data_IF_879742337166
#
_entry.id   IF_879742337166
#
_cell.length_a   1.000
_cell.length_b   1.000
_cell.length_c   1.000
_cell.angle_alpha   90.00
_cell.angle_beta   90.00
_cell.angle_gamma   90.00
#
_symmetry.space_group_name_H-M   'P 1'
#
loop_
_entity.id
_entity.type
_entity.pdbx_description
1 polymer ?
#
# COMPACT_ATOMS: atom_id res chain seq x y z
N UNK A 1 3.56 -25.77 25.21
CA UNK A 1 3.12 -24.33 26.20
C UNK A 1 1.87 -25.16 26.44
N UNK A 2 1.35 -24.92 27.23
CA UNK A 2 -0.23 -25.54 27.50
C UNK A 2 -0.98 -24.13 28.45
N UNK A 3 -1.38 -23.57 27.03
CA UNK A 3 -2.43 -22.19 27.08
C UNK A 3 -3.59 -22.54 28.12
N UNK A 4 -4.15 -21.54 28.90
CA UNK A 4 -5.04 -22.14 30.07
C UNK A 4 -5.30 -20.11 30.34
N UNK A 5 -6.81 -20.33 30.71
CA UNK A 5 -7.62 -19.41 31.01
C UNK A 5 -8.21 -19.77 32.38
N UNK A 6 -7.66 -18.73 33.61
CA UNK A 6 -7.98 -18.35 34.82
C UNK A 6 -9.14 -17.79 35.30
N UNK A 7 -10.27 -18.50 34.23
CA UNK A 7 -12.39 -18.24 34.66
C UNK A 7 -12.48 -18.86 35.23
N UNK A 8 -12.28 -19.98 36.13
CA UNK A 8 -12.89 -20.96 37.09
C UNK A 8 -11.65 -21.17 38.42
N UNK A 9 -12.41 -21.70 39.55
CA UNK A 9 -11.48 -22.37 40.43
C UNK A 9 -10.54 -23.56 40.02
N UNK A 10 -11.31 -24.17 39.49
CA UNK A 10 -10.49 -25.59 39.09
C UNK A 10 -10.65 -25.57 38.06
N UNK A 11 -9.52 -26.02 36.74
CA UNK A 11 -9.13 -26.45 35.80
C UNK A 11 -8.48 -28.07 35.76
N UNK A 12 -8.96 -29.04 35.20
CA UNK A 12 -7.91 -30.11 34.79
C UNK A 12 -7.42 -30.09 33.23
N UNK A 13 -6.14 -30.91 33.51
CA UNK A 13 -5.11 -31.13 32.57
C UNK A 13 -5.22 -32.21 32.27
N UNK A 14 -5.35 -33.15 30.95
CA UNK A 14 -4.61 -33.95 31.04
C UNK A 14 -3.29 -34.07 29.98
N UNK A 15 -2.00 -34.42 30.08
CA UNK A 15 -1.19 -34.55 28.96
C UNK A 15 -1.06 -35.76 28.28
N UNK A 16 -1.34 -36.08 26.87
CA UNK A 16 -0.74 -37.04 26.90
C UNK A 16 0.08 -36.51 25.49
N UNK A 17 1.12 -37.09 25.15
CA UNK A 17 2.04 -36.64 24.36
C UNK A 17 1.55 -37.41 22.85
N UNK A 18 1.02 -38.43 22.65
CA UNK A 18 0.25 -39.14 21.56
C UNK A 18 -1.01 -38.43 21.20
N UNK A 19 -1.55 -37.63 21.48
CA UNK A 19 -2.67 -36.63 21.51
C UNK A 19 -2.44 -35.85 20.30
N UNK A 20 -2.87 -35.51 18.95
CA UNK A 20 -2.87 -34.39 18.20
C UNK A 20 -2.56 -33.20 18.99
N UNK A 21 -3.16 -32.79 19.88
CA UNK A 21 -3.19 -31.42 20.80
C UNK A 21 -2.19 -31.80 21.96
N UNK A 22 -1.76 -33.19 21.96
CA UNK A 22 -0.71 -33.38 23.23
C UNK A 22 -1.78 -33.01 24.46
N UNK A 23 -2.65 -31.98 24.87
CA UNK A 23 -3.42 -32.15 26.03
C UNK A 23 -4.56 -31.87 26.19
N UNK A 24 -5.51 -32.54 26.82
CA UNK A 24 -6.84 -31.88 26.85
C UNK A 24 -7.31 -30.89 28.34
N UNK A 25 -8.37 -30.20 27.94
CA UNK A 25 -8.75 -29.50 28.99
C UNK A 25 -10.16 -29.37 29.56
N UNK A 26 -10.55 -29.77 31.02
CA UNK A 26 -11.78 -29.61 31.74
C UNK A 26 -12.20 -28.84 32.73
N UNK A 27 -13.23 -28.74 32.78
CA UNK A 27 -13.60 -27.69 33.60
C UNK A 27 -13.83 -26.32 33.22
N UNK A 28 -13.06 -25.83 32.49
CA UNK A 28 -12.95 -24.42 31.44
C UNK A 28 -13.26 -24.01 30.22
N UNK A 29 -14.38 -23.20 30.02
CA UNK A 29 -14.49 -23.44 28.49
C UNK A 29 -13.80 -22.08 27.76
N UNK A 30 -13.57 -21.48 28.26
CA UNK A 30 -12.41 -20.43 27.43
C UNK A 30 -11.25 -21.08 27.22
N UNK A 31 -10.67 -21.88 28.57
CA UNK A 31 -9.39 -22.68 28.04
C UNK A 31 -9.41 -23.60 26.90
N UNK A 32 -10.53 -24.11 26.51
CA UNK A 32 -11.08 -25.43 25.79
C UNK A 32 -10.95 -24.83 23.89
N UNK A 33 -11.81 -22.99 24.22
CA UNK A 33 -11.45 -22.08 22.91
C UNK A 33 -10.43 -22.22 22.57
N UNK A 34 -9.84 -21.51 23.56
CA UNK A 34 -8.27 -21.11 23.34
C UNK A 34 -7.53 -21.98 22.90
N UNK A 35 -7.43 -23.39 23.53
CA UNK A 35 -6.87 -24.90 23.18
C UNK A 35 -7.10 -25.10 21.15
N UNK A 36 -8.61 -24.82 21.30
CA UNK A 36 -9.04 -25.48 19.79
C UNK A 36 -8.33 -24.00 18.94
N UNK A 37 -8.17 -22.65 19.06
CA UNK A 37 -7.76 -21.69 18.69
C UNK A 37 -6.50 -22.06 17.97
N UNK A 38 -5.57 -22.09 19.22
CA UNK A 38 -4.45 -22.33 18.66
C UNK A 38 -3.78 -23.64 18.03
N UNK A 39 -4.74 -25.12 18.44
CA UNK A 39 -3.77 -25.87 17.15
C UNK A 39 -4.65 -25.68 15.62
N UNK A 40 -5.72 -25.22 15.46
CA UNK A 40 -6.93 -24.73 14.34
C UNK A 40 -6.13 -23.45 13.64
N UNK A 41 -5.42 -22.54 14.43
CA UNK A 41 -4.79 -21.79 13.88
C UNK A 41 -3.12 -21.97 13.45
N UNK A 42 -2.42 -22.74 13.98
CA UNK A 42 -1.42 -23.04 13.30
C UNK A 42 -1.48 -24.00 11.91
N UNK A 43 -2.33 -24.73 11.98
CA UNK A 43 -2.31 -25.48 10.92
C UNK A 43 -2.69 -25.13 9.55
N UNK A 44 -4.13 -23.93 9.81
CA UNK A 44 -4.34 -22.79 8.88
C UNK A 44 -3.27 -21.64 8.73
N UNK A 45 -2.63 -21.60 9.49
CA UNK A 45 -1.52 -20.31 9.28
C UNK A 45 -0.30 -21.01 8.58
N UNK A 46 0.15 -22.33 8.50
CA UNK A 46 1.69 -22.92 7.83
C UNK A 46 0.63 -23.26 6.35
N UNK A 47 -0.09 -23.38 5.95
CA UNK A 47 -1.06 -23.29 4.60
C UNK A 47 -0.81 -21.76 3.86
N UNK A 48 -0.82 -20.71 4.86
CA UNK A 48 -1.48 -19.82 4.10
C UNK A 48 0.19 -19.08 3.76
N UNK A 49 1.26 -19.53 4.72
CA UNK A 49 2.59 -19.29 4.82
C UNK A 49 3.37 -19.67 4.05
N UNK A 50 3.06 -20.85 3.92
CA UNK A 50 3.64 -21.88 2.87
C UNK A 50 3.36 -21.33 1.27
N UNK A 51 1.98 -21.29 0.92
CA UNK A 51 1.91 -20.18 -0.63
C UNK A 51 2.50 -18.97 -0.49
N UNK A 52 2.81 -18.26 0.25
CA UNK A 52 3.53 -16.90 0.29
C UNK A 52 4.46 -17.18 -0.07
N UNK A 53 5.45 -18.19 1.02
CA UNK A 53 7.11 -18.45 0.48
C UNK A 53 7.06 -18.98 -0.71
N UNK A 54 6.24 -19.52 -1.28
CA UNK A 54 6.31 -20.38 -2.86
C UNK A 54 6.13 -18.47 -3.95
N UNK A 55 5.10 -18.13 -3.57
CA UNK A 55 4.71 -17.28 -4.16
C UNK A 55 6.03 -16.10 -4.07
N UNK A 56 6.97 -15.91 -3.15
CA UNK A 56 8.34 -15.07 -3.18
C UNK A 56 9.15 -15.65 -3.89
N UNK A 57 9.67 -17.20 -3.80
CA UNK A 57 10.34 -17.56 -4.72
C UNK A 57 10.33 -17.91 -6.16
N UNK A 58 8.98 -17.94 -6.49
CA UNK A 58 8.58 -17.59 -8.23
C UNK A 58 8.80 -16.69 -8.63
N UNK A 59 8.18 -15.52 -8.03
CA UNK A 59 8.89 -13.84 -8.11
C UNK A 59 10.37 -13.56 -8.39
N UNK A 60 10.84 -14.23 -7.61
CA UNK A 60 12.85 -14.23 -7.67
C UNK A 60 12.90 -14.71 -9.29
N UNK A 61 12.59 -15.69 -9.37
CA UNK A 61 12.94 -16.72 -10.25
C UNK A 61 12.08 -16.11 -11.66
N UNK A 62 11.43 -15.11 -12.25
CA UNK A 62 10.69 -14.92 -12.96
C UNK A 62 9.51 -15.88 -13.75
N UNK A 63 9.12 -16.37 -12.69
CA UNK A 63 7.97 -17.19 -13.31
C UNK A 63 6.73 -16.76 -13.71
N UNK A 64 6.13 -17.43 -14.73
CA UNK A 64 5.20 -16.95 -15.65
C UNK A 64 4.15 -16.18 -14.83
N UNK A 65 3.33 -15.04 -15.66
CA UNK A 65 2.36 -14.57 -14.91
C UNK A 65 1.38 -15.27 -14.63
N UNK A 66 0.91 -16.23 -15.51
CA UNK A 66 -0.47 -17.45 -15.13
C UNK A 66 -0.30 -18.16 -14.12
N UNK A 67 0.85 -18.32 -13.78
CA UNK A 67 1.48 -19.16 -12.31
C UNK A 67 1.59 -18.46 -11.02
N UNK A 68 1.79 -16.88 -11.61
CA UNK A 68 1.67 -16.11 -10.12
C UNK A 68 0.52 -15.97 -9.61
N UNK A 69 -0.12 -15.78 -11.19
CA UNK A 69 -1.77 -15.03 -10.83
C UNK A 69 -2.59 -16.77 -9.52
N UNK A 70 -1.98 -17.73 -10.20
CA UNK A 70 -3.24 -19.15 -9.54
C UNK A 70 -2.51 -19.25 -7.93
N UNK A 71 -1.38 -18.75 -8.12
CA UNK A 71 -0.87 -18.97 -6.36
C UNK A 71 -1.34 -17.85 -5.93
N UNK A 72 -1.30 -16.64 -6.21
CA UNK A 72 -1.70 -15.48 -5.72
C UNK A 72 -3.36 -15.95 -5.27
N UNK A 73 -4.24 -16.35 -5.96
CA UNK A 73 -5.65 -17.00 -5.37
C UNK A 73 -5.70 -17.57 -4.44
N UNK A 74 -4.56 -19.11 -4.63
CA UNK A 74 -4.31 -19.58 -3.78
C UNK A 74 -4.00 -19.50 -2.21
N UNK A 75 -3.38 -18.07 -2.00
CA UNK A 75 -2.92 -17.12 -1.05
C UNK A 75 -4.05 -16.75 -0.69
N UNK A 76 -5.12 -16.34 -1.61
CA UNK A 76 -5.99 -14.93 -0.99
C UNK A 76 -7.06 -16.14 -0.42
N UNK A 77 -7.42 -17.15 -1.34
CA UNK A 77 -8.20 -18.15 -0.36
C UNK A 77 -7.98 -18.80 1.12
N UNK A 78 -6.91 -18.62 0.81
CA UNK A 78 -6.24 -19.73 2.56
C UNK A 78 -6.06 -17.97 3.45
N UNK A 79 -5.89 -17.15 3.06
CA UNK A 79 -5.96 -15.94 3.84
C UNK A 79 -7.49 -15.61 4.43
N UNK A 80 -8.27 -15.87 3.79
CA UNK A 80 -9.56 -15.63 3.71
C UNK A 80 -9.81 -16.45 4.56
N UNK A 81 -9.97 -17.94 4.52
CA UNK A 81 -10.53 -18.77 5.35
C UNK A 81 -10.16 -18.40 6.94
N UNK A 82 -8.37 -18.72 7.11
CA UNK A 82 -8.00 -17.91 8.13
C UNK A 82 -8.65 -17.07 8.86
N UNK A 83 -8.76 -15.50 8.14
CA UNK A 83 -9.44 -14.26 8.56
C UNK A 83 -10.92 -14.72 9.25
N UNK A 84 -11.81 -15.29 7.94
CA UNK A 84 -13.56 -16.03 8.90
C UNK A 84 -12.99 -16.78 9.61
N UNK A 85 -12.46 -17.79 9.74
CA UNK A 85 -12.20 -18.69 11.25
C UNK A 85 -11.77 -17.74 12.30
N UNK A 86 -10.64 -16.81 12.33
CA UNK A 86 -10.65 -15.93 13.64
C UNK A 86 -11.86 -14.54 13.70
N UNK A 87 -12.35 -14.14 12.52
CA UNK A 87 -13.98 -13.58 13.10
C UNK A 87 -14.58 -14.47 13.85
N UNK A 88 -14.91 -15.57 13.29
CA UNK A 88 -16.03 -16.31 14.02
C UNK A 88 -16.12 -16.93 15.30
N UNK A 89 -14.49 -16.85 16.04
CA UNK A 89 -13.72 -17.28 17.32
C UNK A 89 -13.78 -15.57 18.09
N UNK A 90 -13.81 -14.70 17.44
CA UNK A 90 -13.59 -13.66 18.19
C UNK A 90 -15.28 -13.58 18.83
N UNK A 91 -15.78 -13.40 17.64
CA UNK A 91 -17.06 -13.42 18.44
C UNK A 91 -18.15 -14.36 18.96
N UNK A 92 -17.58 -15.53 18.75
CA UNK A 92 -18.10 -16.47 19.56
C UNK A 92 -17.38 -16.97 21.21
N UNK A 93 -16.31 -15.91 21.10
CA UNK A 93 -15.67 -16.65 22.38
C UNK A 93 -16.42 -16.67 23.91
N UNK A 94 -16.47 -17.41 24.64
CA UNK A 94 -16.66 -17.11 26.36
C UNK A 94 -16.14 -15.82 27.03
N UNK A 95 -14.90 -15.63 26.69
CA UNK A 95 -14.04 -14.30 27.74
C UNK A 95 -13.43 -13.62 26.59
N UNK A 96 -13.02 -12.64 27.53
CA UNK A 96 -12.86 -10.90 26.59
C UNK A 96 -10.98 -11.53 26.48
N UNK A 97 -10.59 -12.17 26.91
CA UNK A 97 -9.11 -12.62 27.12
C UNK A 97 -9.46 -13.74 25.67
N UNK A 98 -9.67 -14.67 25.57
CA UNK A 98 -10.09 -15.54 24.62
C UNK A 98 -9.91 -14.32 23.28
N UNK A 99 -11.13 -13.94 23.00
CA UNK A 99 -11.75 -13.04 21.49
C UNK A 99 -10.48 -11.92 21.70
N UNK A 100 -9.72 -11.04 22.85
CA UNK A 100 -8.63 -10.41 22.67
C UNK A 100 -7.31 -11.31 22.31
N UNK A 101 -6.86 -12.97 22.49
CA UNK A 101 -5.96 -13.37 22.48
C UNK A 101 -5.84 -13.68 20.52
N UNK A 102 -7.36 -14.20 20.33
CA UNK A 102 -7.71 -14.30 18.61
C UNK A 102 -7.35 -12.92 18.06
N UNK A 103 -7.90 -11.93 18.03
CA UNK A 103 -7.53 -10.43 17.71
C UNK A 103 -6.16 -9.77 17.86
N UNK A 104 -5.07 -10.27 18.51
CA UNK A 104 -3.77 -10.36 18.82
C UNK A 104 -3.20 -10.94 17.61
N UNK A 105 -3.34 -12.20 17.62
CA UNK A 105 -3.22 -13.24 16.03
C UNK A 105 -3.92 -12.44 14.83
N UNK A 106 -4.63 -11.93 14.51
CA UNK A 106 -5.51 -11.39 13.52
C UNK A 106 -4.72 -9.95 12.83
N UNK A 107 -4.29 -9.36 13.96
CA UNK A 107 -2.95 -8.17 13.50
C UNK A 107 -2.46 -8.98 12.26
N UNK A 108 -1.97 -9.62 11.94
CA UNK A 108 -0.77 -10.29 11.07
C UNK A 108 -1.42 -10.38 9.41
N UNK A 109 -2.51 -10.60 9.30
CA UNK A 109 -3.52 -10.90 8.55
C UNK A 109 -4.52 -10.29 8.07
N UNK A 110 -5.40 -9.92 8.83
CA UNK A 110 -6.51 -9.06 8.71
C UNK A 110 -6.37 -7.92 8.32
N UNK A 111 -6.88 -7.38 7.15
CA UNK A 111 -6.86 -5.76 6.42
C UNK A 111 -7.19 -4.92 7.48
N UNK A 112 -6.26 -3.76 7.64
CA UNK A 112 -6.49 -2.86 8.73
C UNK A 112 -8.06 -2.28 9.01
N UNK A 113 -9.00 -2.12 8.09
CA UNK A 113 -10.18 -1.58 9.00
C UNK A 113 -10.95 -2.47 9.61
N UNK A 114 -11.08 -3.83 8.81
CA UNK A 114 -11.59 -5.24 9.48
C UNK A 114 -10.81 -5.28 10.94
N UNK A 115 -10.00 -4.92 11.16
CA UNK A 115 -9.54 -4.91 12.54
C UNK A 115 -9.76 -4.22 13.49
N UNK A 116 -9.66 -2.89 12.90
CA UNK A 116 -10.27 -1.65 13.31
C UNK A 116 -11.97 -2.23 13.72
N UNK A 117 -12.42 -2.67 13.20
CA UNK A 117 -14.35 -3.21 13.19
C UNK A 117 -14.56 -3.76 14.25
N UNK A 118 -13.25 -5.44 14.32
CA UNK A 118 -13.00 -6.26 14.91
C UNK A 118 -12.72 -5.20 16.67
N UNK A 119 -11.59 -5.15 16.92
CA UNK A 119 -11.73 -4.46 18.48
C UNK A 119 -12.45 -3.06 18.80
N UNK A 120 -12.90 -2.82 18.00
CA UNK A 120 -14.55 -1.86 18.11
C UNK A 120 -15.62 -2.75 18.87
N UNK A 121 -15.68 -3.39 17.74
CA UNK A 121 -16.79 -4.92 18.11
C UNK A 121 -16.59 -5.32 20.06
N UNK A 122 -15.41 -5.71 19.97
CA UNK A 122 -15.02 -6.55 21.01
C UNK A 122 -15.23 -5.81 22.08
N UNK A 123 -14.67 -4.51 22.11
CA UNK A 123 -14.51 -3.31 23.25
C UNK A 123 -16.28 -2.82 23.63
N UNK A 124 -16.91 -2.98 22.44
CA UNK A 124 -18.32 -2.72 22.82
C UNK A 124 -19.19 -4.36 23.68
N UNK A 125 -18.79 -5.13 23.23
CA UNK A 125 -19.35 -6.51 23.68
C UNK A 125 -18.80 -6.38 25.00
N UNK A 126 -17.63 -6.18 25.36
CA UNK A 126 -16.69 -6.04 27.09
C UNK A 126 -16.45 -4.83 27.60
N UNK A 127 -17.42 -3.99 27.16
CA UNK A 127 -17.10 -2.90 27.90
C UNK A 127 -16.47 -2.49 29.38
N UNK A 128 -16.40 -3.37 30.25
CA UNK A 128 -16.11 -3.41 31.47
C UNK A 128 -14.37 -4.13 31.22
N UNK A 129 -13.78 -4.45 30.44
CA UNK A 129 -12.34 -5.01 30.45
C UNK A 129 -11.77 -3.95 29.91
N UNK A 130 -10.86 -4.01 31.04
CA UNK A 130 -9.79 -2.75 31.15
C UNK A 130 -8.67 -3.37 30.11
N UNK A 131 -8.92 -4.78 29.76
CA UNK A 131 -7.65 -5.17 29.26
C UNK A 131 -7.47 -4.73 27.62
N UNK A 132 -8.87 -4.72 27.13
CA UNK A 132 -9.54 -4.29 25.72
C UNK A 132 -9.61 -2.94 25.36
N UNK A 133 -9.94 -2.36 26.74
CA UNK A 133 -9.49 -0.65 26.41
C UNK A 133 -8.58 -0.47 26.28
N UNK A 134 -7.63 -1.05 26.81
CA UNK A 134 -6.18 -0.75 26.82
C UNK A 134 -5.46 -0.87 25.40
N UNK A 135 -5.85 -2.41 25.03
CA UNK A 135 -5.39 -2.60 23.45
C UNK A 135 -5.87 -1.48 22.65
N UNK A 136 -7.10 -0.90 22.65
CA UNK A 136 -7.94 -0.21 21.96
C UNK A 136 -7.32 1.26 22.00
N UNK A 137 -6.73 1.98 22.84
CA UNK A 137 -5.75 2.99 23.30
C UNK A 137 -4.24 2.77 22.80
N UNK A 138 -3.95 1.84 22.72
CA UNK A 138 -2.68 1.50 21.78
C UNK A 138 -2.24 1.47 20.84
N UNK A 139 -3.38 1.06 20.54
CA UNK A 139 -3.75 0.46 18.94
C UNK A 139 -4.03 1.71 17.89
N UNK A 140 -4.79 2.98 18.90
CA UNK A 140 -4.70 3.89 18.32
C UNK A 140 -3.62 5.11 18.52
N UNK A 141 -3.15 4.94 19.50
CA UNK A 141 -2.10 5.68 19.56
C UNK A 141 -0.73 5.43 18.45
N UNK A 142 -0.82 4.26 18.08
CA UNK A 142 0.17 3.48 17.12
C UNK A 142 -0.21 4.09 16.01
N UNK A 143 -1.85 3.86 15.64
CA UNK A 143 -2.03 4.91 14.30
C UNK A 143 -1.95 6.32 14.49
N UNK A 144 -1.73 7.09 15.01
CA UNK A 144 -1.53 8.35 15.09
C UNK A 144 0.03 8.33 14.99
N UNK A 145 0.66 7.61 15.81
CA UNK A 145 2.33 7.45 15.25
C UNK A 145 2.53 7.50 14.41
N UNK A 146 1.45 5.90 13.57
CA UNK A 146 2.00 6.32 12.02
C UNK A 146 1.79 7.42 11.03
N UNK A 147 0.66 7.78 11.34
CA UNK A 147 0.10 8.75 10.76
C UNK A 147 1.16 10.06 10.77
N UNK A 148 1.54 10.65 11.77
CA UNK A 148 2.48 11.54 12.03
C UNK A 148 3.84 11.09 11.16
N UNK A 149 4.13 10.13 11.26
CA UNK A 149 5.84 9.48 10.33
C UNK A 149 5.19 9.66 9.30
N UNK A 150 4.43 9.14 8.52
CA UNK A 150 3.83 9.72 6.83
C UNK A 150 4.07 10.92 6.57
N UNK A 151 3.17 11.34 7.52
CA UNK A 151 3.44 12.86 7.05
C UNK A 151 4.75 14.15 7.34
N UNK A 152 5.62 13.50 7.97
CA UNK A 152 6.42 13.87 8.25
C UNK A 152 7.17 13.38 7.11
N UNK A 153 7.30 12.55 6.80
CA UNK A 153 7.98 11.51 5.90
C UNK A 153 7.81 12.58 4.16
N UNK A 154 6.15 12.17 3.85
CA UNK A 154 6.08 13.64 2.70
C UNK A 154 6.31 14.79 2.79
N UNK A 155 6.33 15.48 4.06
CA UNK A 155 7.00 17.33 3.73
C UNK A 155 8.33 17.09 4.04
N UNK A 156 9.01 16.01 4.21
CA UNK A 156 10.69 16.20 3.72
C UNK A 156 11.21 15.83 2.77
N UNK A 157 10.11 14.96 2.28
CA UNK A 157 10.46 14.63 0.54
C UNK A 157 9.71 15.31 0.10
N UNK A 158 8.47 16.23 0.47
CA UNK A 158 7.95 17.23 -0.57
C UNK A 158 8.99 18.51 -1.38
N UNK A 159 8.74 18.56 -2.49
CA UNK A 159 9.46 19.52 -3.29
C UNK A 159 9.27 21.02 -3.31
N UNK A 160 7.68 20.87 -3.00
CA UNK A 160 7.32 22.63 -2.98
C UNK A 160 8.16 23.48 -2.36
N UNK A 161 8.31 24.68 -2.85
CA UNK A 161 9.21 25.15 -2.55
C UNK A 161 10.53 25.30 -2.65
N UNK A 162 10.81 24.22 -3.45
CA UNK A 162 12.37 24.03 -3.88
C UNK A 162 13.13 24.38 -5.38
N UNK A 163 13.80 24.07 -5.37
CA UNK A 163 14.42 24.62 -7.00
C UNK A 163 14.28 22.99 -7.23
N UNK A 164 13.95 22.61 -8.44
CA UNK A 164 13.81 21.35 -8.91
C UNK A 164 15.23 20.97 -9.44
N UNK A 165 15.45 19.93 -9.50
CA UNK A 165 16.78 19.35 -10.39
C UNK A 165 16.68 19.69 -11.63
N UNK A 166 17.88 19.40 -12.43
CA UNK A 166 17.77 19.52 -13.91
C UNK A 166 18.11 18.03 -13.97
N UNK A 167 17.07 17.50 -14.79
CA UNK A 167 16.76 16.15 -15.44
C UNK A 167 16.98 16.34 -16.98
N UNK A 168 17.89 15.69 -17.08
CA UNK A 168 18.50 15.33 -19.05
C UNK A 168 18.25 13.97 -19.05
N UNK A 169 17.27 13.86 -20.30
CA UNK A 169 17.06 12.42 -20.76
C UNK A 169 16.84 12.55 -22.25
N UNK A 170 16.88 11.29 -22.74
CA UNK A 170 16.83 11.56 -24.19
C UNK A 170 15.07 11.30 -24.45
N UNK A 171 14.52 12.12 -25.33
CA UNK A 171 13.43 12.17 -26.17
C UNK A 171 12.95 10.58 -26.95
N UNK A 172 12.12 10.74 -27.66
CA UNK A 172 11.83 9.49 -28.29
C UNK A 172 12.08 9.67 -29.39
N UNK A 173 13.38 10.06 -30.26
CA UNK A 173 14.23 10.55 -31.03
C UNK A 173 15.69 10.11 -30.66
N UNK A 174 16.04 9.97 -29.45
CA UNK A 174 17.37 10.18 -29.15
C UNK A 174 18.03 11.74 -28.35
N UNK A 175 16.96 12.54 -28.98
CA UNK A 175 17.32 14.02 -28.46
C UNK A 175 17.52 14.46 -27.02
N UNK A 176 18.85 14.81 -26.36
CA UNK A 176 19.04 15.08 -25.26
C UNK A 176 17.58 15.97 -24.67
N UNK A 177 17.03 15.82 -23.82
CA UNK A 177 16.31 17.03 -23.31
C UNK A 177 16.36 17.30 -21.44
N UNK A 178 16.52 19.05 -21.72
CA UNK A 178 16.79 19.24 -19.95
C UNK A 178 15.64 19.63 -19.31
N UNK A 179 14.90 19.45 -18.22
CA UNK A 179 13.90 20.40 -17.50
C UNK A 179 14.24 22.00 -17.85
N UNK A 180 15.15 22.12 -17.56
CA UNK A 180 16.08 23.71 -17.55
C UNK A 180 16.15 23.88 -19.31
N UNK A 181 15.64 23.31 -20.07
CA UNK A 181 15.28 23.17 -21.49
C UNK A 181 13.77 24.48 -21.53
N UNK A 182 12.90 24.28 -20.89
CA UNK A 182 11.55 24.95 -20.15
C UNK A 182 11.59 25.61 -19.37
N UNK A 183 12.74 26.53 -18.87
CA UNK A 183 12.65 27.77 -18.48
C UNK A 183 11.80 29.07 -18.52
N UNK A 184 11.23 29.34 -17.84
CA UNK A 184 10.35 30.48 -18.16
C UNK A 184 9.19 30.38 -18.50
N UNK A 185 8.63 28.79 -18.49
CA UNK A 185 6.98 28.69 -18.66
C UNK A 185 6.87 27.67 -17.34
N UNK A 186 5.53 27.19 -16.88
CA UNK A 186 5.28 26.67 -15.74
C UNK A 186 5.40 24.86 -16.57
N UNK A 187 6.11 24.22 -16.15
CA UNK A 187 5.97 23.09 -16.31
C UNK A 187 5.58 21.81 -15.42
N UNK A 188 5.01 21.01 -16.00
CA UNK A 188 4.24 19.92 -15.40
C UNK A 188 5.11 18.85 -15.77
N UNK A 189 6.15 18.26 -14.69
CA UNK A 189 6.92 17.21 -15.19
C UNK A 189 6.36 15.96 -14.43
N UNK A 190 6.09 15.00 -15.23
CA UNK A 190 5.26 13.99 -14.92
C UNK A 190 5.67 12.97 -15.26
N UNK A 191 5.65 12.01 -14.09
CA UNK A 191 6.54 10.64 -14.07
C UNK A 191 5.59 9.65 -14.18
N UNK A 192 5.73 8.77 -14.79
CA UNK A 192 4.70 7.57 -14.87
C UNK A 192 5.45 6.38 -16.36
N UNK A 193 4.41 5.60 -16.88
CA UNK A 193 4.66 4.82 -17.30
C UNK A 193 4.18 3.35 -18.04
N UNK A 194 3.96 2.87 -19.04
CA UNK A 194 3.03 2.41 -20.38
C UNK A 194 2.47 1.49 -19.23
N UNK A 195 3.44 0.55 -18.35
CA UNK A 195 2.91 -0.53 -17.70
C UNK A 195 2.02 0.35 -16.00
N UNK A 196 1.69 0.90 -15.79
CA UNK A 196 1.78 1.52 -14.67
C UNK A 196 -0.24 2.05 -14.88
N UNK A 197 -1.12 0.63 -14.62
CA UNK A 197 -2.97 1.37 -14.64
C UNK A 197 -3.40 2.53 -14.26
N UNK A 198 -2.48 3.02 -12.48
CA UNK A 198 -3.05 4.22 -12.14
C UNK A 198 -2.60 5.51 -13.26
N UNK A 199 -1.46 5.41 -13.64
CA UNK A 199 -0.75 6.37 -14.46
C UNK A 199 -1.82 6.44 -15.91
N UNK A 200 -2.48 5.53 -16.48
CA UNK A 200 -2.45 5.55 -17.54
C UNK A 200 -4.43 5.81 -17.38
N UNK A 201 -4.61 5.64 -16.29
CA UNK A 201 -6.52 6.11 -16.16
C UNK A 201 -6.54 8.07 -15.35
N UNK A 202 -5.05 8.08 -15.17
CA UNK A 202 -4.66 9.89 -14.49
C UNK A 202 -4.86 10.73 -16.20
N UNK A 203 -4.18 10.10 -17.16
CA UNK A 203 -3.37 10.44 -18.36
C UNK A 203 -4.59 11.64 -19.34
N UNK A 204 -5.77 11.16 -19.18
CA UNK A 204 -6.78 11.81 -19.66
C UNK A 204 -7.12 13.47 -19.50
N UNK A 205 -6.99 13.46 -18.06
CA UNK A 205 -7.16 14.60 -16.73
C UNK A 205 -5.87 15.32 -16.95
N UNK A 206 -4.31 14.79 -17.33
CA UNK A 206 -3.32 15.64 -17.93
C UNK A 206 -3.46 16.25 -19.28
N UNK A 207 -4.33 15.17 -20.41
CA UNK A 207 -4.73 15.75 -21.19
C UNK A 207 -5.41 17.10 -21.51
N UNK A 208 -6.49 16.88 -20.60
CA UNK A 208 -7.58 18.10 -20.29
C UNK A 208 -6.53 19.04 -19.79
N UNK A 209 -5.86 19.09 -19.14
CA UNK A 209 -5.38 20.52 -18.73
C UNK A 209 -4.46 20.67 -19.53
N UNK A 210 -3.61 19.83 -20.39
CA UNK A 210 -2.33 20.43 -21.65
C UNK A 210 -3.35 21.23 -22.05
N UNK A 211 -4.38 20.77 -22.78
CA UNK A 211 -5.32 21.32 -23.53
C UNK A 211 -6.23 22.82 -23.88
N UNK A 212 -6.43 23.15 -22.10
CA UNK A 212 -6.94 24.08 -21.88
C UNK A 212 -5.95 25.28 -21.42
N UNK A 213 -4.54 24.65 -21.01
CA UNK A 213 -3.37 25.44 -20.07
C UNK A 213 -2.47 26.02 -21.53
N UNK A 214 -1.98 25.01 -22.43
CA UNK A 214 -0.99 25.33 -22.99
C UNK A 214 -0.51 26.38 -23.53
N UNK A 215 -1.97 27.30 -24.23
CA UNK A 215 -1.60 28.59 -24.97
C UNK A 215 -1.40 29.50 -23.28
N UNK A 216 -1.24 29.38 -21.85
CA UNK A 216 -0.95 30.24 -21.43
C UNK A 216 0.32 30.05 -20.22
N UNK A 217 1.34 30.11 -21.41
CA UNK A 217 2.91 29.58 -20.78
C UNK A 217 3.00 28.48 -20.04
N UNK A 218 2.16 27.11 -20.52
CA UNK A 218 2.28 26.52 -19.83
C UNK A 218 2.88 25.01 -20.84
N UNK A 219 3.15 23.93 -20.16
CA UNK A 219 3.46 22.73 -21.01
C UNK A 219 4.01 21.75 -19.67
N UNK A 220 3.88 20.79 -20.48
CA UNK A 220 3.97 19.08 -19.58
C UNK A 220 5.43 18.42 -20.49
N UNK A 221 6.22 17.89 -19.45
CA UNK A 221 7.07 17.40 -19.84
C UNK A 221 6.93 15.60 -19.41
N UNK A 222 6.82 14.74 -20.00
CA UNK A 222 6.44 13.18 -19.63
C UNK A 222 8.08 12.59 -19.19
N UNK A 223 8.55 12.09 -18.50
CA UNK A 223 9.17 11.45 -18.00
C UNK A 223 8.81 9.96 -17.79
N UNK A 224 8.88 8.87 -18.88
CA UNK A 224 8.49 7.31 -18.61
C UNK A 224 10.02 6.73 -17.62
N UNK A 225 9.46 5.47 -17.08
CA UNK A 225 10.20 4.11 -16.30
C UNK A 225 9.47 3.25 -16.93
N UNK A 226 9.74 3.35 -18.54
CA UNK A 226 9.62 2.03 -19.34
C UNK A 226 10.55 1.18 -18.90
N UNK A 227 10.99 0.00 -20.11
CA UNK A 227 12.04 -0.62 -19.44
C UNK A 227 12.26 -0.68 -22.03
N UNK A 228 11.23 -0.72 -22.47
CA UNK A 228 11.05 -1.59 -23.69
C UNK A 228 10.80 0.18 -24.61
N UNK A 229 11.45 0.93 -25.33
CA UNK A 229 11.04 1.90 -26.23
C UNK A 229 9.85 1.65 -26.48
N UNK A 230 9.51 0.50 -27.54
CA UNK A 230 7.75 0.36 -28.38
C UNK A 230 7.03 0.28 -26.96
N UNK A 231 6.77 -0.41 -26.06
CA UNK A 231 5.64 -0.17 -25.24
C UNK A 231 5.60 1.40 -24.72
N UNK A 232 6.46 1.94 -24.59
CA UNK A 232 6.57 3.27 -24.47
C UNK A 232 5.75 4.41 -25.27
N UNK A 233 6.40 4.36 -26.63
CA UNK A 233 6.43 4.63 -28.05
C UNK A 233 4.36 4.61 -27.91
N UNK A 234 4.07 3.03 -28.14
CA UNK A 234 2.75 2.87 -27.98
C UNK A 234 1.59 3.63 -26.95
N UNK A 235 2.55 3.08 -25.77
CA UNK A 235 1.62 4.45 -24.70
C UNK A 235 1.17 5.53 -25.28
N UNK A 236 1.97 6.51 -25.56
CA UNK A 236 2.33 7.84 -25.80
C UNK A 236 0.94 7.52 -26.75
N UNK A 237 1.16 6.88 -28.14
CA UNK A 237 -0.39 7.10 -29.36
C UNK A 237 -1.27 6.61 -28.71
N UNK A 238 -1.42 6.04 -27.79
CA UNK A 238 -2.87 5.66 -27.28
C UNK A 238 -3.69 6.33 -26.30
N UNK A 239 -2.62 7.15 -25.45
CA UNK A 239 -3.38 8.03 -24.21
C UNK A 239 -3.11 9.59 -25.03
N UNK A 240 -2.49 9.84 -26.23
CA UNK A 240 -2.64 11.19 -27.04
C UNK A 240 -1.81 11.59 -26.16
N UNK A 241 -0.31 11.86 -25.51
CA UNK A 241 0.61 12.43 -24.87
C UNK A 241 1.08 13.31 -25.82
N UNK A 242 0.76 14.34 -25.88
CA UNK A 242 1.41 15.69 -27.40
C UNK A 242 2.32 16.15 -26.84
N UNK A 243 2.39 16.34 -25.56
CA UNK A 243 3.73 16.96 -25.32
C UNK A 243 5.29 16.03 -25.19
N UNK A 244 6.15 17.18 -24.86
CA UNK A 244 7.35 15.97 -25.12
C UNK A 244 7.63 15.05 -24.06
N UNK A 245 8.44 13.96 -24.79
CA UNK A 245 8.23 12.60 -23.46
C UNK A 245 9.54 12.40 -23.70
N UNK A 246 10.42 12.09 -22.65
CA UNK A 246 11.52 11.10 -22.20
C UNK A 246 11.74 10.30 -21.58
N UNK A 247 12.47 9.10 -21.67
CA UNK A 247 13.24 8.21 -20.83
C UNK A 247 14.61 8.14 -20.68
N UNK A 248 15.14 7.07 -19.91
CA UNK A 248 16.28 6.55 -19.64
C UNK A 248 16.13 5.07 -20.41
N UNK A 249 14.75 4.67 -20.21
CA UNK A 249 14.46 3.28 -20.52
C UNK A 249 15.06 2.32 -19.25
N UNK A 250 14.96 2.85 -17.93
CA UNK A 250 16.03 2.36 -16.48
C UNK A 250 14.75 1.99 -15.77
N UNK A 251 13.61 1.84 -15.86
CA UNK A 251 12.55 1.31 -14.86
C UNK A 251 12.80 2.76 -13.60
N UNK A 252 12.40 1.21 -12.21
CA UNK A 252 12.97 2.37 -10.92
C UNK A 252 14.35 2.77 -10.71
N UNK A 253 15.73 2.41 -11.77
CA UNK A 253 17.16 2.37 -11.37
C UNK A 253 17.29 4.26 -12.46
N UNK A 254 16.01 4.32 -13.07
CA UNK A 254 16.10 6.08 -13.45
C UNK A 254 16.95 6.93 -12.85
N UNK A 255 17.36 7.61 -13.44
CA UNK A 255 17.98 8.87 -12.73
C UNK A 255 17.14 9.94 -12.21
N UNK A 256 15.24 9.91 -13.07
CA UNK A 256 14.65 10.72 -12.41
C UNK A 256 14.39 10.51 -11.23
N UNK A 257 14.41 8.76 -10.70
CA UNK A 257 13.69 8.12 -9.22
C UNK A 257 14.90 9.37 -8.67
N UNK A 258 15.95 9.08 -8.51
CA UNK A 258 16.88 9.50 -7.95
C UNK A 258 17.08 10.80 -7.37
N UNK A 259 16.86 11.71 -8.61
CA UNK A 259 17.05 12.98 -8.87
C UNK A 259 15.14 13.78 -7.74
N UNK A 260 14.20 12.95 -8.06
CA UNK A 260 12.77 13.93 -7.12
C UNK A 260 12.50 13.18 -6.45
N UNK A 261 13.73 11.58 -5.91
CA UNK A 261 13.32 10.88 -4.52
C UNK A 261 11.95 10.23 -4.54
N UNK A 262 11.01 10.25 -6.21
CA UNK A 262 9.79 9.87 -5.58
C UNK A 262 9.75 7.62 -5.22
N UNK A 263 8.90 7.43 -4.31
CA UNK A 263 8.74 5.78 -4.99
C UNK A 263 8.02 5.57 -5.44
N UNK A 264 7.05 5.85 -6.21
CA UNK A 264 5.38 5.29 -6.68
C UNK A 264 5.18 6.33 -7.42
N UNK A 265 4.63 5.45 -8.74
CA UNK A 265 4.31 6.32 -9.70
C UNK A 265 2.32 6.33 -10.00
N UNK A 266 1.52 7.35 -10.40
CA UNK A 266 1.88 8.42 -11.26
C UNK A 266 2.20 9.35 -10.01
N UNK A 267 3.42 10.12 -10.34
CA UNK A 267 3.75 11.53 -9.75
C UNK A 267 3.94 12.42 -10.35
N UNK A 268 3.93 13.58 -9.68
CA UNK A 268 4.49 14.71 -11.13
C UNK A 268 4.85 16.30 -9.74
N UNK A 269 5.58 17.19 -10.58
CA UNK A 269 5.83 18.22 -9.84
C UNK A 269 5.12 19.40 -11.14
N UNK A 270 4.63 20.15 -10.23
CA UNK A 270 4.48 21.61 -11.43
C UNK A 270 5.75 22.77 -10.98
N UNK A 271 6.29 22.93 -11.83
CA UNK A 271 7.92 23.81 -11.89
C UNK A 271 7.38 25.18 -12.44
N UNK A 272 7.07 26.23 -11.95
CA UNK A 272 7.30 27.63 -12.29
C UNK A 272 8.06 28.35 -12.99
N UNK A 273 8.32 29.56 -13.60
CA UNK A 273 9.05 29.98 -14.70
C UNK A 273 10.52 30.23 -14.26
N UNK A 274 10.52 29.87 -12.78
CA UNK A 274 12.09 30.65 -12.00
C UNK A 274 12.74 28.82 -12.12
N UNK A 275 11.95 28.06 -11.87
CA UNK A 275 12.21 26.74 -11.75
C UNK A 275 11.70 26.50 -10.55
N UNK A 276 11.20 27.04 -9.59
CA UNK A 276 10.94 26.75 -8.46
C UNK A 276 9.36 26.01 -8.22
N UNK A 277 9.62 24.42 -7.61
CA UNK A 277 8.14 23.95 -7.19
C UNK A 277 7.04 24.36 -6.92
N UNK A 278 6.09 24.21 -7.45
CA UNK A 278 5.05 25.23 -6.93
C UNK A 278 3.45 24.03 -6.65
N UNK A 279 4.09 23.09 -7.34
CA UNK A 279 2.88 21.93 -6.87
C UNK A 279 3.39 19.88 -7.05
N UNK A 280 3.16 19.64 -6.36
CA UNK A 280 3.37 18.18 -6.39
C UNK A 280 2.26 17.28 -6.40
N UNK A 281 2.54 15.94 -6.65
CA UNK A 281 1.40 14.84 -6.55
C UNK A 281 0.03 15.24 -6.70
N UNK A 282 0.15 16.11 -7.54
CA UNK A 282 -1.01 16.33 -8.29
C UNK A 282 -2.35 15.41 -9.22
N UNK A 283 -3.16 15.37 -8.60
CA UNK A 283 -4.20 14.35 -9.75
C UNK A 283 -5.26 15.00 -10.08
N UNK A 284 -6.58 14.42 -10.52
CA UNK A 284 -7.70 14.82 -10.91
C UNK A 284 -7.91 16.56 -11.03
N UNK A 285 -8.58 16.84 -9.84
CA UNK A 285 -9.31 18.13 -9.49
C UNK A 285 -8.44 18.80 -9.19
N UNK A 286 -7.82 18.36 -8.67
CA UNK A 286 -6.27 19.11 -7.51
C UNK A 286 -5.34 19.57 -8.59
N UNK A 287 -5.12 18.81 -9.88
CA UNK A 287 -4.19 19.19 -10.46
C UNK A 287 -5.03 20.53 -11.40
N UNK A 288 -6.22 20.75 -11.73
CA UNK A 288 -7.03 21.77 -12.41
C UNK A 288 -7.19 23.08 -11.77
N UNK A 289 -7.68 22.42 -9.96
CA UNK A 289 -7.74 23.66 -9.04
C UNK A 289 -5.95 24.79 -8.95
N UNK A 290 -4.96 23.67 -9.28
CA UNK A 290 -3.99 24.83 -8.93
C UNK A 290 -3.65 25.12 -10.61
N UNK A 291 -4.18 24.75 -11.31
CA UNK A 291 -3.74 25.27 -12.46
C UNK A 291 -4.75 26.38 -12.98
N UNK A 292 -5.74 26.67 -12.16
CA UNK A 292 -6.86 27.49 -12.58
C UNK A 292 -6.23 28.69 -11.65
N UNK A 293 -5.85 28.04 -10.10
CA UNK A 293 -5.11 29.28 -9.49
C UNK A 293 -3.84 30.26 -9.96
N UNK A 294 -3.25 29.39 -10.47
CA UNK A 294 -1.89 30.25 -11.03
C UNK A 294 -2.22 30.94 -12.52
N UNK A 295 -3.69 30.62 -13.39
CA UNK A 295 -3.23 31.07 -14.62
C UNK A 295 -5.11 31.61 -14.69
N UNK A 296 -5.93 31.93 -13.69
CA UNK A 296 -7.29 32.40 -13.90
C UNK A 296 -7.73 33.52 -12.52
N UNK A 297 -6.48 33.36 -12.22
CA UNK A 297 -6.59 35.22 -10.62
C UNK A 297 -7.38 36.43 -11.09
#
# INVERSE_FOLDING_TARGET
MVPLVNDVENITVDIDMANEKFYTVAGSVASRELQDFIFTYDVKSISADQTMNQLDSLKRIGAPDSTLLNLTNRKNEALKELNEYMKRMMTDASQPVVAAFVLGRSAKTLPQPEFETALNSLTQKYAGDSNLAEMKKRYNAYKEQVAKIKEQQEQQNAWIGKKAPDLILPDVNGKKVSIASFKGKYVLVDFWASWCPPCRAENPNVVAAFNKYKDKNFTILGVSLDKKKENWIQAIKEDQLKWTQVSDLAYWDSKAVVAFNFTGIPYNVLIDPDGTVVGEALRGEELENKLHEIFLK
#
